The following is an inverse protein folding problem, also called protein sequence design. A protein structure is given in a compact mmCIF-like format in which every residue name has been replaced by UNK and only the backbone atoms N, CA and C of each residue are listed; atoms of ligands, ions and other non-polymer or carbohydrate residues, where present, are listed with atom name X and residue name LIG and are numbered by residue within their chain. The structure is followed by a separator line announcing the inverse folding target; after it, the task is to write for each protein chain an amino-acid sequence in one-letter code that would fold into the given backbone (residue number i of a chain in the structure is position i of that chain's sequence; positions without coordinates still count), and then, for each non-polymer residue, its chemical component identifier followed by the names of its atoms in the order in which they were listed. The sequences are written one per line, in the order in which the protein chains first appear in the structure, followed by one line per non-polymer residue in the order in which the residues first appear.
data_IF_465592668655
#
_entry.id   IF_465592668655
#
_cell.length_a   1.000
_cell.length_b   1.000
_cell.length_c   1.000
_cell.angle_alpha   90.00
_cell.angle_beta   90.00
_cell.angle_gamma   90.00
#
_symmetry.space_group_name_H-M   'P 1'
#
loop_
_entity.id
_entity.type
_entity.pdbx_description
1 polymer ?
#
# COMPACT_ATOMS: atom_id res chain seq x y z
N UNK A 1 -17.74 35.42 46.39
CA UNK A 1 -18.77 35.03 45.94
C UNK A 1 -18.76 34.20 44.59
N UNK A 2 -18.11 33.27 44.71
CA UNK A 2 -18.38 31.70 44.91
C UNK A 2 -19.67 31.33 43.64
N UNK A 3 -19.52 30.42 42.92
CA UNK A 3 -19.36 28.94 43.12
C UNK A 3 -18.56 28.53 41.68
N UNK A 4 -17.59 27.54 41.86
CA UNK A 4 -17.28 26.37 42.04
C UNK A 4 -17.93 25.23 41.25
N UNK A 5 -17.26 24.39 40.61
CA UNK A 5 -17.96 22.85 39.84
C UNK A 5 -18.49 22.77 38.85
N UNK A 6 -18.16 21.83 37.99
CA UNK A 6 -17.01 20.30 37.90
C UNK A 6 -17.49 19.64 37.09
N UNK A 7 -16.92 18.95 36.08
CA UNK A 7 -17.08 17.55 35.11
C UNK A 7 -15.77 17.53 34.33
N UNK A 8 -14.36 17.08 34.40
CA UNK A 8 -13.94 16.20 34.73
C UNK A 8 -13.93 15.42 33.00
N UNK A 9 -12.55 15.63 31.59
CA UNK A 9 -11.86 14.94 31.51
C UNK A 9 -12.44 13.65 31.13
N UNK A 10 -11.72 13.67 29.56
CA UNK A 10 -10.94 12.30 28.99
C UNK A 10 -10.02 12.21 28.34
N UNK A 11 -8.95 12.02 27.94
CA UNK A 11 -7.77 11.89 27.01
C UNK A 11 -7.23 12.98 26.46
N UNK A 12 -6.06 13.79 26.95
CA UNK A 12 -5.11 13.91 26.29
C UNK A 12 -3.91 12.27 26.78
N UNK A 13 -3.46 12.15 25.73
CA UNK A 13 -3.01 11.09 25.11
C UNK A 13 -1.17 12.09 25.39
N UNK A 14 -0.32 12.02 26.28
CA UNK A 14 1.41 12.28 26.11
C UNK A 14 1.53 11.08 26.53
N UNK A 15 1.87 10.60 25.14
CA UNK A 15 3.55 9.59 24.80
C UNK A 15 4.81 9.95 25.80
N UNK A 16 4.29 9.52 26.45
CA UNK A 16 5.77 9.95 27.60
C UNK A 16 7.10 9.17 27.01
N UNK A 17 7.75 9.94 26.72
CA UNK A 17 8.91 9.51 26.34
C UNK A 17 10.12 9.19 27.74
N UNK A 18 9.41 8.97 28.60
CA UNK A 18 10.21 9.07 29.92
C UNK A 18 10.31 7.84 30.42
N UNK A 19 9.20 6.66 30.57
CA UNK A 19 8.84 5.29 30.83
C UNK A 19 9.85 4.29 30.64
N UNK A 20 11.01 4.09 29.61
CA UNK A 20 11.62 3.10 28.83
C UNK A 20 12.94 3.18 30.18
N UNK A 21 13.32 4.22 30.58
CA UNK A 21 14.52 3.66 31.47
C UNK A 21 14.34 3.07 32.70
N UNK A 22 12.74 3.40 33.44
CA UNK A 22 12.75 2.56 34.59
C UNK A 22 12.63 1.27 34.63
N UNK A 23 11.70 0.75 33.31
CA UNK A 23 11.75 -0.39 32.96
C UNK A 23 12.95 -1.41 32.63
N UNK A 24 14.00 -0.84 32.07
CA UNK A 24 14.95 -1.85 31.63
C UNK A 24 15.76 -1.89 32.63
N UNK A 25 15.43 -0.92 34.08
CA UNK A 25 16.43 -1.69 35.54
C UNK A 25 15.65 -2.60 36.31
N UNK A 26 14.74 -2.68 35.46
CA UNK A 26 14.29 -4.10 35.99
C UNK A 26 14.01 -5.51 35.66
N UNK A 27 14.60 -5.45 34.20
CA UNK A 27 15.11 -6.59 33.19
C UNK A 27 16.10 -7.20 33.21
N UNK A 28 16.88 -6.83 34.50
CA UNK A 28 18.35 -8.10 35.03
C UNK A 28 17.31 -9.45 35.33
N UNK A 29 16.74 -9.77 34.59
CA UNK A 29 16.60 -11.09 34.99
C UNK A 29 17.79 -12.23 34.22
N UNK A 30 18.63 -12.63 34.56
CA UNK A 30 19.17 -13.47 34.18
C UNK A 30 18.62 -14.69 34.09
N UNK A 31 17.86 -14.69 32.98
CA UNK A 31 17.00 -16.02 32.52
C UNK A 31 18.23 -16.92 32.27
N UNK A 32 18.80 -17.92 33.17
CA UNK A 32 19.55 -18.89 32.72
C UNK A 32 18.90 -20.02 32.81
N UNK A 33 19.23 -19.97 31.65
CA UNK A 33 18.38 -21.52 30.68
C UNK A 33 19.19 -22.74 30.95
N UNK A 34 18.79 -23.25 32.09
CA UNK A 34 19.53 -24.76 32.57
C UNK A 34 19.40 -25.76 31.87
N UNK A 35 19.88 -26.30 31.11
CA UNK A 35 19.80 -27.44 30.18
C UNK A 35 18.86 -28.86 30.30
N UNK A 36 18.22 -28.63 29.83
CA UNK A 36 16.80 -30.49 30.59
C UNK A 36 17.09 -31.41 30.34
N UNK A 37 17.90 -32.06 31.11
CA UNK A 37 17.91 -33.46 31.13
C UNK A 37 16.29 -34.29 31.29
N UNK A 38 16.16 -34.70 30.29
CA UNK A 38 14.85 -35.54 30.15
C UNK A 38 15.10 -36.73 31.58
N UNK A 39 13.62 -36.31 31.92
CA UNK A 39 13.29 -37.49 33.12
C UNK A 39 11.87 -36.86 32.97
N UNK A 40 10.63 -38.36 33.45
CA UNK A 40 9.21 -37.84 32.84
C UNK A 40 8.66 -37.20 34.17
N UNK A 41 8.83 -35.62 34.15
CA UNK A 41 8.26 -34.78 35.07
C UNK A 41 6.91 -34.62 34.68
N UNK A 42 5.71 -34.18 35.66
CA UNK A 42 4.35 -33.84 34.98
C UNK A 42 4.65 -32.06 35.28
N UNK A 43 3.86 -31.51 34.56
CA UNK A 43 3.88 -29.94 35.02
C UNK A 43 3.65 -29.97 36.64
N UNK A 44 4.17 -28.85 37.15
CA UNK A 44 3.37 -28.77 38.68
C UNK A 44 2.02 -27.49 37.92
N UNK A 45 1.35 -26.73 39.12
CA UNK A 45 0.35 -26.37 38.69
C UNK A 45 0.59 -24.75 38.95
N UNK A 46 1.89 -24.82 39.62
CA UNK A 46 2.35 -23.21 39.42
C UNK A 46 3.01 -22.85 38.43
N UNK A 47 3.71 -24.10 37.69
CA UNK A 47 4.68 -24.05 36.57
C UNK A 47 3.45 -23.25 35.10
N UNK A 48 2.73 -23.95 35.26
CA UNK A 48 1.84 -23.53 34.31
C UNK A 48 1.15 -22.31 34.48
N UNK A 49 0.51 -22.18 35.71
CA UNK A 49 0.23 -20.57 35.99
C UNK A 49 1.77 -19.70 35.25
N UNK A 50 2.46 -19.50 36.63
CA UNK A 50 3.60 -18.80 35.71
C UNK A 50 3.74 -18.45 34.04
N UNK A 51 3.83 -19.82 33.28
CA UNK A 51 3.85 -19.96 32.02
C UNK A 51 2.60 -18.80 31.13
N UNK A 52 1.39 -19.31 31.81
CA UNK A 52 -0.08 -18.73 31.18
C UNK A 52 0.41 -17.12 31.79
N UNK A 53 1.14 -16.78 32.74
CA UNK A 53 1.73 -15.14 33.47
C UNK A 53 2.41 -14.53 32.24
N UNK A 54 3.23 -15.39 32.02
CA UNK A 54 4.33 -14.99 31.19
C UNK A 54 3.67 -14.34 29.24
N UNK A 55 3.09 -15.57 29.30
CA UNK A 55 2.11 -15.74 27.85
C UNK A 55 1.79 -14.16 27.70
N UNK A 56 0.51 -14.17 28.44
CA UNK A 56 -0.57 -13.53 28.79
C UNK A 56 0.29 -11.53 28.97
N UNK A 57 1.45 -11.61 29.63
CA UNK A 57 2.30 -10.32 29.20
C UNK A 57 2.86 -9.96 27.92
N UNK A 58 3.28 -11.16 27.16
CA UNK A 58 3.40 -10.89 26.04
C UNK A 58 2.38 -10.58 25.17
N UNK A 59 1.32 -11.37 25.08
CA UNK A 59 0.08 -10.87 23.88
C UNK A 59 -0.42 -9.29 24.45
N UNK A 60 -0.20 -8.38 25.72
CA UNK A 60 -0.34 -7.19 26.00
C UNK A 60 0.46 -6.55 25.01
N UNK A 61 1.76 -6.94 25.29
CA UNK A 61 2.73 -6.22 24.77
C UNK A 61 2.95 -5.86 22.90
N UNK A 62 2.26 -7.26 22.31
CA UNK A 62 2.47 -8.01 20.97
C UNK A 62 1.48 -7.38 20.36
N UNK A 63 0.17 -7.04 20.73
CA UNK A 63 -0.51 -6.98 20.37
C UNK A 63 -0.99 -5.75 19.40
N UNK A 64 -0.76 -4.37 19.60
CA UNK A 64 -0.09 -2.68 19.33
C UNK A 64 0.58 -3.15 18.06
N UNK A 65 2.23 -3.87 17.88
CA UNK A 65 2.68 -3.75 16.69
C UNK A 65 1.81 -4.42 15.73
N UNK A 66 1.26 -5.52 15.60
CA UNK A 66 0.36 -6.10 14.27
C UNK A 66 -0.30 -5.23 13.96
N UNK A 67 -1.12 -4.25 14.58
CA UNK A 67 -2.23 -3.20 13.80
C UNK A 67 -1.21 -2.28 13.07
N UNK A 68 -0.02 -1.57 12.92
CA UNK A 68 0.79 -1.07 12.72
C UNK A 68 1.44 -1.95 11.19
N UNK A 69 2.35 -2.84 11.38
CA UNK A 69 2.49 -3.90 9.56
C UNK A 69 1.25 -3.61 8.89
N UNK A 70 0.07 -4.10 9.54
CA UNK A 70 -0.94 -4.38 8.88
C UNK A 70 -1.65 -3.17 8.19
N UNK A 71 -1.16 -2.19 8.63
CA UNK A 71 -1.74 -0.70 7.98
C UNK A 71 -0.68 0.27 7.02
N UNK A 72 0.42 -0.87 7.27
CA UNK A 72 1.60 -0.19 6.52
C UNK A 72 1.85 -0.85 4.75
N UNK A 73 1.31 -2.28 5.43
CA UNK A 73 0.70 -3.32 4.23
C UNK A 73 -0.23 -2.59 2.73
N UNK A 74 -1.17 -2.34 3.43
CA UNK A 74 -1.87 -2.04 1.89
C UNK A 74 -2.06 -1.12 1.12
N UNK A 75 -0.59 -0.06 1.54
CA UNK A 75 -0.29 1.07 0.38
C UNK A 75 0.71 0.72 -0.57
N UNK A 76 1.73 -0.51 0.69
CA UNK A 76 2.62 -0.89 -0.69
C UNK A 76 1.96 -2.04 -1.32
N UNK A 77 0.80 -2.83 -0.99
CA UNK A 77 0.45 -3.50 -1.70
C UNK A 77 -0.68 -3.30 -2.80
N UNK A 78 -1.41 -2.01 -2.85
CA UNK A 78 -1.69 -1.10 -3.92
C UNK A 78 -0.58 -0.61 -4.75
N UNK A 79 0.48 -0.22 -4.10
CA UNK A 79 1.85 0.46 -4.94
C UNK A 79 2.24 -0.53 -5.92
N UNK A 80 2.19 -1.63 -5.43
CA UNK A 80 3.18 -2.56 -6.59
C UNK A 80 1.82 -3.27 -6.79
N UNK A 81 0.95 -3.15 -6.91
CA UNK A 81 -0.12 -3.86 -7.97
C UNK A 81 -0.38 -2.60 -9.46
N UNK A 82 0.19 -1.52 -9.10
CA UNK A 82 -0.25 -0.35 -10.32
C UNK A 82 1.11 -0.54 -10.36
N UNK A 83 1.98 -0.89 -10.09
CA UNK A 83 3.48 -0.93 -10.63
C UNK A 83 4.04 -2.58 -11.69
N UNK A 84 3.21 -3.40 -11.22
CA UNK A 84 3.23 -4.20 -11.98
C UNK A 84 2.20 -4.36 -13.37
N UNK A 85 1.23 -3.60 -13.10
CA UNK A 85 -0.09 -3.19 -14.20
C UNK A 85 0.85 -2.33 -15.26
N UNK A 86 1.71 -1.05 -14.90
CA UNK A 86 2.64 -0.96 -15.76
C UNK A 86 3.58 -1.54 -16.47
N UNK A 87 4.31 -2.17 -15.72
CA UNK A 87 5.24 -3.22 -16.48
C UNK A 87 4.38 -4.49 -17.36
N UNK A 88 3.56 -4.89 -16.87
CA UNK A 88 2.69 -5.92 -17.67
C UNK A 88 2.52 -5.46 -18.97
N UNK A 89 1.23 -3.98 -18.93
CA UNK A 89 1.56 -3.05 -19.83
C UNK A 89 2.56 -3.17 -21.00
N UNK A 90 3.48 -2.50 -20.85
CA UNK A 90 5.03 -2.12 -21.05
C UNK A 90 5.73 -3.62 -21.93
N UNK A 91 5.33 -5.05 -21.15
CA UNK A 91 5.94 -6.31 -21.61
C UNK A 91 4.88 -6.71 -22.78
N UNK A 92 3.39 -6.21 -23.01
CA UNK A 92 2.50 -6.65 -23.55
C UNK A 92 2.97 -5.56 -25.14
N UNK A 93 2.83 -4.66 -24.87
CA UNK A 93 3.30 -3.97 -26.08
C UNK A 93 4.86 -4.49 -26.74
N UNK A 94 5.68 -4.95 -26.02
CA UNK A 94 6.89 -5.23 -26.84
C UNK A 94 6.69 -6.70 -27.38
N UNK A 95 5.87 -7.26 -26.69
CA UNK A 95 5.37 -9.00 -27.00
C UNK A 95 4.88 -8.68 -28.09
N UNK A 96 4.02 -8.33 -28.38
CA UNK A 96 2.77 -7.96 -29.08
C UNK A 96 2.81 -7.08 -30.46
N UNK A 97 3.94 -6.36 -30.26
CA UNK A 97 4.39 -5.21 -31.40
C UNK A 97 3.44 -4.27 -31.38
N UNK A 98 2.65 -3.94 -30.60
CA UNK A 98 1.27 -3.27 -30.56
C UNK A 98 1.52 -2.44 -29.85
N UNK A 99 0.67 -1.29 -29.23
CA UNK A 99 0.18 -0.51 -28.84
C UNK A 99 0.07 -0.57 -27.99
N UNK A 100 -0.01 -0.75 -26.35
CA UNK A 100 -1.18 -1.07 -25.42
C UNK A 100 -1.28 -0.40 -24.00
N UNK A 101 -2.68 0.16 -24.24
CA UNK A 101 -3.06 1.44 -23.29
C UNK A 101 -3.54 1.00 -21.96
N UNK A 102 -3.46 2.00 -20.47
CA UNK A 102 -3.31 1.41 -19.16
C UNK A 102 -4.64 2.90 -19.04
N UNK A 103 -5.73 2.63 -18.73
CA UNK A 103 -6.31 4.03 -18.66
C UNK A 103 -7.35 4.10 -17.01
N UNK A 104 -8.17 4.88 -16.80
CA UNK A 104 -9.20 4.59 -15.36
C UNK A 104 -10.34 4.33 -16.04
N UNK A 105 -11.17 3.53 -15.46
CA UNK A 105 -11.96 2.73 -16.06
C UNK A 105 -13.47 2.40 -14.37
N UNK A 106 -14.25 3.14 -14.59
CA UNK A 106 -15.17 2.59 -13.14
C UNK A 106 -15.71 1.41 -13.68
N UNK A 107 -16.05 0.89 -14.85
CA UNK A 107 -16.95 0.14 -14.60
C UNK A 107 -15.97 -1.36 -15.46
N UNK A 108 -14.52 -1.29 -15.72
CA UNK A 108 -13.72 -1.96 -16.47
C UNK A 108 -14.09 -2.31 -17.59
N UNK A 109 -14.69 -1.41 -18.98
CA UNK A 109 -15.06 -1.85 -20.26
C UNK A 109 -14.65 -0.92 -20.67
N UNK A 110 -14.45 0.46 -20.22
CA UNK A 110 -14.30 1.63 -21.37
C UNK A 110 -13.32 2.72 -20.36
N UNK A 111 -12.35 3.46 -20.77
CA UNK A 111 -12.33 4.26 -20.56
C UNK A 111 -12.82 5.81 -20.23
N UNK A 112 -12.43 6.20 -18.73
CA UNK A 112 -13.05 7.03 -18.32
C UNK A 112 -12.09 8.41 -18.31
N UNK A 113 -12.70 9.50 -18.42
CA UNK A 113 -11.56 10.99 -18.10
C UNK A 113 -12.10 11.57 -16.71
N UNK A 114 -13.05 10.65 -16.32
CA UNK A 114 -13.89 11.64 -14.87
C UNK A 114 -13.33 10.56 -13.42
N UNK A 115 -13.63 10.66 -12.46
CA UNK A 115 -13.20 10.56 -11.13
C UNK A 115 -11.21 10.61 -11.50
N UNK A 116 -10.69 9.44 -10.43
CA UNK A 116 -9.58 9.07 -10.19
C UNK A 116 -8.80 7.58 -10.17
N UNK A 117 -8.03 7.43 -10.75
CA UNK A 117 -7.32 6.55 -10.76
C UNK A 117 -7.89 5.06 -9.72
N UNK A 118 -8.09 5.57 -8.30
CA UNK A 118 -8.76 4.95 -7.41
C UNK A 118 -9.95 3.81 -7.70
N UNK A 119 -10.78 4.32 -8.28
CA UNK A 119 -11.81 3.89 -9.17
C UNK A 119 -11.95 2.49 -10.16
N UNK A 120 -10.67 2.35 -10.54
CA UNK A 120 -9.83 1.17 -11.42
C UNK A 120 -9.57 1.67 -12.68
N UNK A 121 -8.80 0.68 -13.16
CA UNK A 121 -8.04 0.99 -14.51
C UNK A 121 -8.41 -0.79 -15.11
N UNK A 122 -8.12 -0.27 -16.58
CA UNK A 122 -8.10 -1.55 -17.21
C UNK A 122 -6.73 -1.71 -18.09
N UNK A 123 -6.27 -2.57 -18.70
CA UNK A 123 -4.97 -2.72 -19.97
C UNK A 123 -5.78 -3.26 -20.84
N UNK A 124 -4.98 -2.59 -22.13
CA UNK A 124 -6.14 -3.43 -23.46
C UNK A 124 -5.00 -2.88 -24.79
N UNK A 125 -5.38 -3.71 -25.22
CA UNK A 125 -4.76 -3.78 -26.88
C UNK A 125 -5.23 -2.35 -27.61
N UNK A 126 -4.52 -1.15 -27.82
CA UNK A 126 -5.06 0.23 -28.49
C UNK A 126 -4.51 -0.06 -30.00
N UNK A 127 -5.48 -0.68 -31.00
CA UNK A 127 -4.77 -0.88 -31.96
C UNK A 127 -5.44 0.66 -33.00
N UNK A 128 -6.02 1.38 -32.77
CA UNK A 128 -6.41 2.07 -33.31
C UNK A 128 -5.77 3.72 -32.61
N UNK A 129 -4.95 3.70 -31.85
CA UNK A 129 -4.10 4.96 -31.25
C UNK A 129 -5.42 5.72 -30.78
N UNK A 130 -6.48 5.72 -30.04
CA UNK A 130 -7.14 6.35 -29.84
C UNK A 130 -7.42 6.59 -28.07
N UNK A 131 -6.92 5.62 -27.40
CA UNK A 131 -7.05 5.39 -26.20
C UNK A 131 -8.50 5.07 -25.51
N UNK A 132 -8.75 4.82 -26.22
CA UNK A 132 -10.47 3.74 -26.64
C UNK A 132 -10.04 2.08 -26.55
N UNK A 133 -11.13 1.88 -25.46
CA UNK A 133 -11.58 0.13 -26.31
C UNK A 133 -12.46 -0.09 -27.43
N UNK A 134 -11.72 -0.62 -28.44
CA UNK A 134 -12.76 -0.71 -29.60
C UNK A 134 -13.19 -1.86 -29.46
N UNK A 135 -13.27 -3.00 -29.01
CA UNK A 135 -13.84 -4.38 -28.53
C UNK A 135 -13.23 -4.85 -27.05
N UNK A 136 -14.50 -5.20 -26.28
CA UNK A 136 -14.24 -5.76 -25.19
C UNK A 136 -13.43 -6.85 -25.03
N UNK A 137 -13.07 -7.47 -26.11
CA UNK A 137 -12.27 -8.91 -26.19
C UNK A 137 -10.36 -8.17 -25.94
N UNK A 138 -10.55 -6.84 -26.61
CA UNK A 138 -9.23 -6.36 -26.34
C UNK A 138 -8.75 -6.04 -25.12
N UNK A 139 -9.14 -6.43 -23.85
CA UNK A 139 -9.04 -5.86 -22.75
C UNK A 139 -8.15 -7.05 -21.95
N UNK A 140 -7.40 -6.59 -21.92
CA UNK A 140 -6.34 -7.81 -21.62
C UNK A 140 -6.31 -8.27 -19.88
N UNK A 141 -6.25 -6.74 -19.10
CA UNK A 141 -6.34 -7.31 -17.78
C UNK A 141 -7.27 -5.55 -17.13
N UNK A 142 -7.95 -6.28 -16.22
CA UNK A 142 -9.00 -5.18 -15.50
C UNK A 142 -8.59 -5.38 -14.05
N UNK A 143 -8.46 -4.17 -13.50
CA UNK A 143 -8.80 -3.29 -11.99
C UNK A 143 -9.37 -2.97 -11.46
N UNK A 144 -10.55 -3.62 -10.85
CA UNK A 144 -11.49 -2.55 -10.37
C UNK A 144 -11.28 -1.60 -9.06
N UNK A 145 -11.98 -1.38 -8.11
CA UNK A 145 -11.72 0.20 -7.33
C UNK A 145 -10.94 -0.33 -6.20
N UNK A 146 -10.20 0.61 -5.71
CA UNK A 146 -9.18 0.23 -4.91
C UNK A 146 -10.42 0.25 -3.38
N UNK A 147 -9.74 0.13 -2.50
CA UNK A 147 -10.65 0.20 -0.98
C UNK A 147 -10.11 0.65 0.06
N UNK A 148 -11.01 1.34 0.55
CA UNK A 148 -10.28 2.12 2.13
C UNK A 148 -10.12 3.40 1.55
N UNK A 149 -10.01 4.87 2.48
CA UNK A 149 -9.44 5.64 1.93
C UNK A 149 -8.05 5.64 0.99
N UNK A 150 -7.80 5.19 -0.47
CA UNK A 150 -7.36 5.48 -0.73
C UNK A 150 -7.02 6.00 -1.98
N UNK A 151 -6.62 6.67 -2.44
CA UNK A 151 -6.66 7.88 -4.21
C UNK A 151 -5.30 7.85 -4.58
N UNK A 152 -5.70 8.11 -5.93
CA UNK A 152 -4.46 8.07 -6.75
C UNK A 152 -4.83 8.56 -7.94
N UNK A 153 -3.99 9.52 -7.81
CA UNK A 153 -4.12 10.66 -8.73
C UNK A 153 -2.76 10.88 -10.07
N UNK A 154 -3.05 11.02 -10.69
CA UNK A 154 -2.53 11.50 -12.16
C UNK A 154 -2.02 12.60 -12.24
N UNK A 155 -1.02 13.56 -12.51
CA UNK A 155 -0.67 15.15 -13.26
C UNK A 155 -1.00 14.89 -14.91
N UNK A 156 -1.29 15.84 -15.61
CA UNK A 156 -1.81 16.32 -16.58
C UNK A 156 -1.28 15.19 -17.48
N UNK A 157 -0.29 14.89 -17.85
CA UNK A 157 -0.03 13.60 -18.95
C UNK A 157 0.09 12.70 -18.16
N UNK A 158 -0.75 11.73 -17.23
CA UNK A 158 -0.60 10.61 -16.99
C UNK A 158 -2.45 10.75 -16.49
N UNK A 159 -3.21 11.66 -16.33
CA UNK A 159 -4.31 12.04 -15.61
C UNK A 159 -5.20 10.50 -16.27
N UNK A 160 -5.40 10.43 -17.38
CA UNK A 160 -6.65 9.88 -18.04
C UNK A 160 -5.74 8.59 -18.24
N UNK A 161 -4.82 8.20 -18.90
CA UNK A 161 -4.05 7.30 -19.62
C UNK A 161 -2.48 7.51 -19.59
N UNK A 162 -2.06 5.95 -19.73
CA UNK A 162 -0.67 5.51 -19.70
C UNK A 162 -0.44 4.59 -20.93
N UNK A 163 0.36 4.98 -22.68
CA UNK A 163 0.37 3.82 -23.48
C UNK A 163 1.49 3.77 -23.57
N UNK A 164 1.92 2.72 -23.92
CA UNK A 164 2.99 1.79 -24.32
C UNK A 164 3.16 1.52 -25.49
N UNK A 165 4.36 2.02 -26.76
CA UNK A 165 4.31 1.47 -27.87
C UNK A 165 5.05 0.31 -27.91
N UNK A 166 5.43 -0.40 -28.86
CA UNK A 166 6.43 -1.62 -29.42
C UNK A 166 7.69 -1.55 -28.74
N UNK A 167 8.15 -0.38 -29.03
CA UNK A 167 9.45 -0.19 -28.01
C UNK A 167 9.84 0.07 -26.67
N UNK A 168 8.72 -0.38 -25.89
CA UNK A 168 8.30 -0.24 -24.84
C UNK A 168 8.52 1.49 -24.13
N UNK A 169 8.30 2.28 -25.33
CA UNK A 169 8.58 4.14 -25.01
C UNK A 169 7.05 4.05 -24.68
N UNK A 170 6.50 5.58 -24.02
CA UNK A 170 5.66 6.08 -23.74
C UNK A 170 5.48 7.16 -24.48
N UNK A 171 4.16 6.96 -24.82
CA UNK A 171 3.60 8.44 -26.16
C UNK A 171 2.41 8.30 -26.08
N UNK A 172 2.22 9.80 -26.38
CA UNK A 172 0.41 10.19 -26.18
C UNK A 172 0.02 9.46 -27.74
N UNK A 173 -1.29 9.35 -27.66
CA UNK A 173 -2.10 8.83 -29.05
C UNK A 173 -1.47 10.07 -30.38
N UNK A 174 -1.01 11.47 -30.19
CA UNK A 174 -0.98 12.06 -30.96
C UNK A 174 0.82 11.90 -31.72
N UNK A 175 1.17 10.85 -30.42
CA UNK A 175 3.20 10.63 -30.78
C UNK A 175 4.16 11.67 -30.05
N UNK A 176 3.45 12.41 -29.54
CA UNK A 176 3.94 13.18 -28.14
C UNK A 176 4.63 12.33 -27.41
N UNK A 177 6.25 12.61 -26.92
CA UNK A 177 6.61 11.34 -25.54
C UNK A 177 5.93 11.98 -24.29
N UNK A 178 5.28 10.65 -23.58
CA UNK A 178 4.48 10.72 -21.76
C UNK A 178 5.39 10.37 -21.12
N UNK A 179 5.80 11.67 -20.10
CA UNK A 179 6.21 11.14 -19.12
C UNK A 179 5.31 12.09 -18.23
N UNK A 180 5.70 11.22 -17.18
CA UNK A 180 4.71 11.96 -15.61
C UNK A 180 5.17 11.77 -14.59
N UNK A 181 3.61 11.54 -13.58
CA UNK A 181 4.07 11.31 -12.30
C UNK A 181 2.30 11.03 -11.62
N UNK A 182 2.59 9.69 -10.93
CA UNK A 182 1.36 9.36 -10.39
C UNK A 182 1.68 9.34 -8.80
N UNK A 183 0.40 9.57 -8.17
CA UNK A 183 0.67 9.94 -6.84
C UNK A 183 -0.30 8.47 -5.85
N UNK A 184 -0.08 7.54 -5.52
CA UNK A 184 -1.18 7.01 -4.43
C UNK A 184 -0.85 7.74 -3.12
N UNK A 185 -1.87 7.79 -2.53
CA UNK A 185 -2.32 8.21 -0.86
C UNK A 185 -3.00 7.17 -0.10
N UNK A 186 -2.54 7.08 0.75
CA UNK A 186 -3.87 6.54 2.05
C UNK A 186 -3.26 7.39 3.29
N UNK A 187 -4.05 7.98 4.22
CA UNK A 187 -4.20 8.73 4.98
C UNK A 187 -2.99 9.75 4.86
N UNK A 188 -1.54 10.07 5.73
CA UNK A 188 -0.63 11.02 5.26
C UNK A 188 0.63 9.92 4.52
N UNK A 189 0.25 8.96 4.42
CA UNK A 189 1.33 7.86 3.35
C UNK A 189 1.33 8.04 2.09
N UNK A 190 2.03 7.99 1.51
CA UNK A 190 1.92 7.80 -0.22
C UNK A 190 3.43 7.32 -0.81
N UNK A 191 3.33 7.00 -2.16
CA UNK A 191 3.82 6.12 -3.54
C UNK A 191 3.55 6.87 -4.19
N UNK A 192 4.89 7.49 -5.07
CA UNK A 192 5.01 8.63 -6.12
C UNK A 192 5.58 7.41 -7.17
N UNK A 193 4.85 7.19 -8.24
CA UNK A 193 4.95 6.34 -9.51
C UNK A 193 6.16 7.65 -10.43
N UNK A 194 6.94 7.61 -10.94
CA UNK A 194 7.76 8.70 -12.07
C UNK A 194 8.07 7.60 -13.09
N UNK A 195 6.92 8.47 -13.99
CA UNK A 195 7.31 7.75 -15.42
C UNK A 195 7.90 8.52 -16.21
N UNK A 196 9.30 7.89 -16.49
CA UNK A 196 10.29 8.40 -17.76
C UNK A 196 9.40 8.05 -19.19
N UNK A 197 10.09 8.89 -20.25
CA UNK A 197 9.49 8.87 -21.55
C UNK A 197 9.90 7.54 -22.08
N UNK A 198 11.03 6.94 -21.57
CA UNK A 198 11.64 5.79 -22.06
C UNK A 198 10.37 4.50 -21.27
N UNK A 199 9.46 4.60 -21.13
CA UNK A 199 8.61 3.62 -20.35
C UNK A 199 8.78 3.05 -19.09
N UNK A 200 10.09 3.62 -18.39
CA UNK A 200 10.46 3.08 -17.15
C UNK A 200 9.54 4.04 -16.36
N UNK A 201 9.25 3.10 -15.21
CA UNK A 201 8.42 3.48 -13.83
C UNK A 201 9.12 3.04 -12.42
N UNK A 202 9.72 3.80 -11.94
CA UNK A 202 10.22 4.21 -10.59
C UNK A 202 9.14 4.56 -9.53
N UNK A 203 9.57 3.80 -8.25
CA UNK A 203 8.64 5.09 -7.33
C UNK A 203 9.34 5.42 -6.14
N UNK A 204 8.79 6.34 -5.44
CA UNK A 204 9.36 7.42 -4.78
C UNK A 204 8.55 7.10 -3.36
N UNK A 205 8.96 7.01 -1.96
CA UNK A 205 7.82 6.97 -0.88
C UNK A 205 7.66 8.61 -0.86
N UNK A 206 6.37 9.03 -0.31
CA UNK A 206 6.27 10.28 -0.55
C UNK A 206 4.98 10.72 0.68
N UNK A 207 4.62 11.77 1.29
CA UNK A 207 3.72 12.14 2.20
C UNK A 207 2.79 13.08 1.37
N UNK A 208 1.06 12.60 1.94
CA UNK A 208 0.32 13.10 1.38
C UNK A 208 -0.24 14.21 2.27
N UNK A 209 -1.24 15.36 1.49
CA UNK A 209 -1.24 16.39 2.33
C UNK A 209 -2.86 16.08 2.59
#
# INVERSE_FOLDING_TARGET
MFLRSHFSACFDVPVHRATLHSLFYLLELDVSIRSLRRTSSGLTLVDTLVAIAIALLLLAVSAPYLGGMLRSAGVSTTAHEFLSTLSYARSEAINRNQRITVCKSADGRECTTQGGWEQGWIVFVDAGNQAQVAESEDILRMRGPLRGETTLTGNMPVRNYVSYVSNGSTQYVSGAFQAGTLTLCRQERGVKFVLARAGRVRTEKTTCQ
#
